data_IF_874709457374
#
_entry.id   IF_874709457374
#
_cell.length_a   1.000
_cell.length_b   1.000
_cell.length_c   1.000
_cell.angle_alpha   90.00
_cell.angle_beta   90.00
_cell.angle_gamma   90.00
#
_symmetry.space_group_name_H-M   'P 1'
#
loop_
_entity.id
_entity.type
_entity.pdbx_description
1 polymer ?
#
# COMPACT_ATOMS: atom_id res chain seq x y z
N UNK A 1 -19.40 7.22 16.78
CA UNK A 1 -19.27 6.63 15.79
C UNK A 1 -19.23 5.32 16.12
N UNK A 2 -19.99 4.23 15.13
CA UNK A 2 -19.84 2.70 14.86
C UNK A 2 -18.66 2.42 14.29
N UNK A 3 -17.82 1.41 14.61
CA UNK A 3 -16.73 1.12 14.23
C UNK A 3 -17.13 -0.29 13.11
N UNK A 4 -16.73 0.12 12.37
CA UNK A 4 -17.15 -1.43 11.47
C UNK A 4 -16.02 -2.19 10.90
N UNK A 5 -16.03 -3.37 11.24
CA UNK A 5 -15.27 -4.38 10.85
C UNK A 5 -14.97 -4.77 9.36
N UNK A 6 -14.63 -4.24 8.16
CA UNK A 6 -14.38 -4.06 6.88
C UNK A 6 -14.06 -5.91 6.30
N UNK A 7 -14.69 -6.47 5.18
CA UNK A 7 -14.06 -7.63 4.33
C UNK A 7 -12.34 -7.22 4.04
N UNK A 8 -11.72 -7.68 3.66
CA UNK A 8 -10.04 -7.77 3.36
C UNK A 8 -9.86 -8.75 2.93
N UNK A 9 -9.47 -8.50 1.64
CA UNK A 9 -8.80 -9.39 0.55
C UNK A 9 -7.72 -10.27 1.29
N UNK A 10 -6.90 -9.45 2.24
CA UNK A 10 -5.70 -9.78 3.26
C UNK A 10 -6.23 -11.22 4.11
N UNK A 11 -7.13 -11.29 4.41
CA UNK A 11 -7.94 -12.23 5.50
C UNK A 11 -7.66 -13.73 4.91
N UNK A 12 -7.86 -13.71 3.47
CA UNK A 12 -7.68 -15.03 2.76
C UNK A 12 -5.89 -15.83 2.67
N UNK A 13 -4.98 -14.57 2.95
CA UNK A 13 -3.92 -14.44 3.08
C UNK A 13 -3.34 -15.38 4.52
N UNK A 14 -4.18 -14.67 5.27
CA UNK A 14 -3.78 -15.25 6.48
C UNK A 14 -4.69 -16.60 6.57
N UNK A 15 -5.43 -16.92 5.68
CA UNK A 15 -6.09 -18.44 5.90
C UNK A 15 -4.82 -19.28 5.10
N UNK A 16 -4.13 -18.82 3.78
CA UNK A 16 -3.54 -19.32 3.05
C UNK A 16 -1.72 -19.93 4.30
N UNK A 17 -2.19 -19.21 5.02
CA UNK A 17 -0.66 -18.97 5.96
C UNK A 17 -0.97 -20.08 6.94
N UNK A 18 -1.84 -20.26 7.60
CA UNK A 18 -2.34 -20.77 8.83
C UNK A 18 -2.69 -22.43 8.10
N UNK A 19 -3.08 -23.12 6.86
CA UNK A 19 -2.88 -23.84 6.45
C UNK A 19 -1.65 -24.23 5.67
N UNK A 20 -0.93 -23.80 4.93
CA UNK A 20 0.43 -24.13 4.57
C UNK A 20 1.44 -23.93 5.56
N UNK A 21 1.16 -23.49 6.47
CA UNK A 21 2.44 -23.19 7.59
C UNK A 21 2.34 -23.85 8.89
N UNK A 22 0.91 -24.44 9.19
CA UNK A 22 0.41 -25.49 10.67
C UNK A 22 1.27 -25.10 11.93
N UNK A 23 1.93 -23.83 12.04
CA UNK A 23 2.60 -23.54 13.06
C UNK A 23 3.76 -23.45 13.10
N UNK A 24 4.38 -23.41 12.06
CA UNK A 24 6.14 -23.54 11.69
C UNK A 24 6.20 -22.47 11.67
N UNK A 25 5.77 -21.49 11.19
CA UNK A 25 5.84 -19.76 11.58
C UNK A 25 5.05 -18.64 12.28
N UNK A 26 5.91 -17.88 13.04
CA UNK A 26 4.47 -16.88 13.21
C UNK A 26 4.38 -15.96 12.01
N UNK A 27 3.08 -15.28 12.06
CA UNK A 27 2.99 -14.12 10.74
C UNK A 27 2.91 -12.93 11.65
N UNK A 28 4.18 -12.12 10.50
CA UNK A 28 4.18 -10.90 11.43
C UNK A 28 3.11 -10.09 9.82
N UNK A 29 2.26 -9.26 10.29
CA UNK A 29 1.33 -8.41 9.66
C UNK A 29 2.44 -7.00 9.56
N UNK A 30 2.58 -6.98 8.14
CA UNK A 30 3.29 -5.61 7.94
C UNK A 30 2.51 -4.39 7.45
N UNK A 31 2.81 -2.94 7.39
CA UNK A 31 1.62 -2.00 6.91
C UNK A 31 1.69 -0.93 7.20
N UNK A 32 1.64 0.12 6.83
CA UNK A 32 1.26 1.62 7.49
C UNK A 32 0.64 1.91 8.56
N UNK A 33 0.81 2.82 9.54
CA UNK A 33 0.09 2.54 10.58
C UNK A 33 -1.66 3.15 9.90
N UNK A 34 -2.77 2.75 10.82
CA UNK A 34 -4.13 2.89 10.19
C UNK A 34 -4.32 2.25 9.57
N UNK A 35 -4.10 1.26 9.16
CA UNK A 35 -3.95 0.26 8.06
C UNK A 35 -4.85 -0.96 7.88
N UNK A 36 -5.74 -1.08 9.87
CA UNK A 36 -6.60 -2.15 10.39
C UNK A 36 -6.38 -3.42 10.75
N UNK A 37 -4.16 -3.50 10.89
CA UNK A 37 -3.52 -4.28 11.26
C UNK A 37 -4.16 -5.23 12.64
N UNK A 38 -4.35 -4.43 13.39
CA UNK A 38 -5.19 -5.19 14.75
C UNK A 38 -6.24 -5.52 14.73
N UNK A 39 -7.08 -5.06 14.05
CA UNK A 39 -8.23 -5.47 13.68
C UNK A 39 -8.73 -6.31 13.06
N UNK A 40 -7.49 -6.77 11.81
CA UNK A 40 -7.82 -7.84 11.27
C UNK A 40 -7.25 -9.08 11.93
N UNK A 41 -6.16 -9.02 12.66
CA UNK A 41 -5.56 -9.74 13.53
C UNK A 41 -6.52 -10.33 14.78
N UNK A 42 -7.18 -9.96 14.92
CA UNK A 42 -8.20 -9.96 16.18
C UNK A 42 -9.39 -11.01 15.27
N UNK A 43 -10.19 -10.09 14.43
CA UNK A 43 -10.83 -10.73 13.30
C UNK A 43 -10.55 -12.32 13.34
N UNK A 44 -9.41 -12.11 12.36
CA UNK A 44 -9.18 -13.34 12.43
C UNK A 44 -9.00 -14.62 13.35
N UNK A 45 -8.59 -14.10 14.46
CA UNK A 45 -8.17 -15.07 15.94
C UNK A 45 -9.50 -15.46 16.40
N UNK A 46 -10.48 -14.31 16.30
CA UNK A 46 -11.95 -14.65 16.66
C UNK A 46 -12.84 -15.88 16.10
N UNK A 47 -12.65 -15.99 14.62
CA UNK A 47 -12.91 -16.49 13.29
C UNK A 47 -12.50 -17.98 13.36
N UNK A 48 -11.11 -18.01 13.63
CA UNK A 48 -10.43 -19.31 12.97
C UNK A 48 -9.57 -20.01 14.63
N UNK A 49 -9.73 -19.29 15.44
CA UNK A 49 -9.33 -20.31 16.73
C UNK A 49 -10.56 -20.32 17.83
N UNK A 50 -9.89 -21.33 18.40
CA UNK A 50 -11.20 -21.99 19.98
C UNK A 50 -10.99 -20.72 20.82
N UNK A 51 -9.68 -20.25 20.85
CA UNK A 51 -8.87 -19.40 21.95
C UNK A 51 -7.89 -18.22 21.37
N UNK A 52 -8.04 -17.36 22.02
CA UNK A 52 -7.14 -15.91 21.60
C UNK A 52 -6.64 -15.33 22.84
N UNK A 53 -5.38 -14.64 22.98
CA UNK A 53 -4.94 -14.13 23.65
C UNK A 53 -4.15 -12.73 23.03
N UNK A 54 -4.40 -11.32 23.04
CA UNK A 54 -4.10 -10.48 22.71
C UNK A 54 -3.12 -9.68 23.06
N UNK A 55 -2.22 -8.92 23.07
CA UNK A 55 -1.17 -8.50 23.80
C UNK A 55 -0.75 -7.38 23.25
N UNK A 56 -1.60 -6.46 24.14
CA UNK A 56 -1.20 -4.77 23.04
C UNK A 56 0.18 -4.42 24.13
N UNK A 57 1.35 -4.40 23.51
CA UNK A 57 2.28 -4.07 24.55
C UNK A 57 2.67 -2.50 23.94
N UNK A 58 1.63 -1.50 24.06
CA UNK A 58 1.30 -0.34 24.19
C UNK A 58 0.51 0.10 25.16
N UNK A 59 0.30 -0.74 25.61
CA UNK A 59 -1.06 -0.39 26.76
C UNK A 59 -0.89 -1.64 28.16
N UNK A 60 -0.57 -3.08 28.05
CA UNK A 60 -0.17 -4.28 28.37
C UNK A 60 0.46 -3.91 29.53
N UNK A 61 0.66 -4.55 31.07
CA UNK A 61 1.37 -3.75 32.39
C UNK A 61 2.14 -4.02 32.25
N UNK A 62 3.35 -4.08 32.89
CA UNK A 62 4.90 -4.23 32.66
C UNK A 62 5.31 -5.99 33.16
N UNK A 63 4.43 -6.19 33.56
CA UNK A 63 4.56 -7.82 34.26
C UNK A 63 4.45 -8.89 33.56
N UNK A 64 3.69 -8.32 32.04
CA UNK A 64 3.48 -9.32 30.89
C UNK A 64 4.57 -8.55 29.65
N UNK A 65 5.15 -7.86 30.16
CA UNK A 65 6.24 -6.89 29.42
C UNK A 65 7.33 -8.23 29.75
N UNK A 66 7.48 -8.18 31.01
CA UNK A 66 8.74 -9.00 32.08
C UNK A 66 8.56 -10.39 32.04
N UNK A 67 7.15 -10.96 31.46
CA UNK A 67 7.54 -12.73 31.37
C UNK A 67 8.24 -12.40 29.82
N UNK A 68 8.62 -11.91 29.10
CA UNK A 68 9.48 -12.21 28.14
C UNK A 68 11.20 -12.28 28.40
N UNK A 69 11.33 -11.56 29.77
CA UNK A 69 12.67 -11.63 29.89
C UNK A 69 13.84 -12.69 30.40
N UNK A 70 12.84 -13.72 30.76
CA UNK A 70 13.04 -14.89 30.72
C UNK A 70 12.63 -16.41 30.38
N UNK A 71 12.48 -16.67 28.71
CA UNK A 71 11.92 -17.61 28.37
C UNK A 71 12.23 -19.26 28.42
N UNK A 72 13.07 -19.23 29.26
CA UNK A 72 13.80 -20.78 29.53
C UNK A 72 12.33 -21.59 29.98
N UNK A 73 11.43 -21.31 30.59
CA UNK A 73 10.41 -22.05 31.23
C UNK A 73 9.23 -21.60 30.04
N UNK A 74 8.64 -22.04 28.94
CA UNK A 74 7.51 -21.84 28.52
C UNK A 74 6.52 -22.01 28.97
N UNK A 75 6.01 -23.27 29.94
CA UNK A 75 4.59 -23.53 30.33
C UNK A 75 4.18 -22.54 31.67
N UNK A 76 5.48 -21.61 32.65
CA UNK A 76 5.29 -20.88 33.31
C UNK A 76 4.82 -19.81 33.03
N UNK A 77 5.53 -19.35 31.61
CA UNK A 77 4.68 -18.15 30.67
C UNK A 77 3.33 -18.26 30.62
N UNK A 78 3.40 -19.33 29.53
CA UNK A 78 1.79 -20.02 29.31
C UNK A 78 0.26 -19.63 30.10
N UNK A 79 0.93 -20.42 31.28
CA UNK A 79 0.27 -20.52 32.52
C UNK A 79 -0.08 -18.79 32.70
N UNK A 80 0.59 -18.01 33.12
CA UNK A 80 0.82 -17.08 33.82
C UNK A 80 0.05 -15.98 33.17
N UNK A 81 0.02 -16.10 31.17
CA UNK A 81 -0.54 -15.14 30.22
C UNK A 81 -1.89 -15.61 30.54
N UNK A 82 -2.17 -16.66 30.94
CA UNK A 82 -3.71 -17.71 30.74
C UNK A 82 -4.81 -16.86 31.99
N UNK A 83 -3.77 -16.82 32.93
CA UNK A 83 -4.24 -16.21 34.20
C UNK A 83 -4.52 -14.38 34.23
N UNK A 84 -3.51 -13.78 33.57
CA UNK A 84 -3.38 -12.35 33.22
C UNK A 84 -5.27 -11.73 32.03
N UNK A 85 -4.88 -12.83 31.34
CA UNK A 85 -6.32 -12.80 30.31
C UNK A 85 -6.88 -13.20 30.43
N UNK A 86 -7.44 -14.41 31.71
CA UNK A 86 -8.74 -14.58 31.86
C UNK A 86 -8.96 -15.87 30.75
N UNK A 87 -8.17 -16.66 29.99
CA UNK A 87 -8.00 -17.28 28.28
C UNK A 87 -7.53 -18.60 28.83
N UNK A 88 -8.63 -19.84 28.45
CA UNK A 88 -7.96 -21.09 28.24
C UNK A 88 -7.06 -21.39 26.82
N UNK A 89 -6.19 -21.94 26.67
CA UNK A 89 -5.07 -21.82 25.51
C UNK A 89 -5.29 -23.70 25.05
N UNK A 90 -5.85 -23.83 24.09
CA UNK A 90 -5.96 -25.20 23.71
C UNK A 90 -4.60 -25.50 22.56
N UNK A 91 -3.67 -26.31 22.56
CA UNK A 91 -2.92 -26.68 21.49
C UNK A 91 -3.29 -26.59 20.27
N UNK A 92 -2.62 -26.01 19.60
CA UNK A 92 -2.97 -26.17 18.14
C UNK A 92 -4.78 -25.64 17.97
N UNK A 93 -4.86 -24.63 18.71
CA UNK A 93 -6.38 -24.42 18.34
C UNK A 93 -6.61 -23.40 19.46
N UNK A 94 -5.44 -22.39 19.45
CA UNK A 94 -5.09 -21.10 20.11
C UNK A 94 -4.06 -20.43 19.27
N UNK A 95 -4.43 -19.07 19.50
CA UNK A 95 -3.29 -18.13 18.85
C UNK A 95 -3.05 -16.62 19.92
N UNK A 96 -1.68 -16.50 20.02
CA UNK A 96 -1.32 -15.01 20.90
C UNK A 96 -1.09 -14.09 19.79
N UNK A 97 -1.60 -13.03 20.16
CA UNK A 97 -1.74 -11.97 19.40
C UNK A 97 -0.82 -11.06 20.22
N UNK A 98 0.93 -10.53 19.26
CA UNK A 98 1.75 -9.22 19.56
C UNK A 98 1.68 -8.34 18.78
N UNK A 99 0.49 -7.90 19.20
CA UNK A 99 -0.15 -5.94 18.85
C UNK A 99 1.28 -4.98 19.17
N UNK A 100 1.46 -4.45 18.04
CA UNK A 100 2.54 -3.24 18.07
C UNK A 100 4.02 -4.26 18.98
N UNK A 101 4.35 -5.08 18.32
CA UNK A 101 5.77 -5.78 19.52
C UNK A 101 6.64 -5.13 19.21
N UNK A 102 6.71 -4.27 18.40
CA UNK A 102 8.07 -3.24 18.84
C UNK A 102 8.73 -2.48 19.61
N UNK A 103 7.74 -2.34 20.89
CA UNK A 103 7.27 -1.96 22.22
C UNK A 103 7.56 -3.35 23.03
N UNK A 104 7.69 -4.07 22.65
CA UNK A 104 8.65 -5.47 23.85
C UNK A 104 9.17 -6.24 22.58
N UNK A 105 11.11 -6.07 22.67
CA UNK A 105 11.74 -6.23 21.11
C UNK A 105 12.07 -7.88 21.90
N UNK A 106 11.86 -8.19 23.45
CA UNK A 106 12.27 -9.58 23.96
C UNK A 106 10.91 -10.49 23.43
N UNK A 107 9.60 -9.90 23.53
CA UNK A 107 8.77 -10.92 23.01
C UNK A 107 9.12 -11.31 21.80
N UNK A 108 9.32 -10.27 20.64
CA UNK A 108 9.88 -10.59 19.28
C UNK A 108 10.48 -11.58 19.43
N UNK A 109 11.66 -11.70 19.87
CA UNK A 109 12.96 -12.49 19.95
C UNK A 109 12.46 -13.75 20.70
N UNK A 110 11.75 -13.65 20.89
CA UNK A 110 11.27 -14.84 22.20
C UNK A 110 10.13 -15.92 20.72
N UNK A 111 9.52 -15.55 19.70
CA UNK A 111 9.22 -16.27 18.86
C UNK A 111 10.05 -17.35 18.16
N UNK A 112 11.17 -17.16 17.67
CA UNK A 112 11.71 -18.47 17.35
C UNK A 112 11.74 -19.91 18.29
N UNK A 113 11.94 -19.37 19.61
CA UNK A 113 11.37 -20.09 20.85
C UNK A 113 9.92 -21.17 20.48
N UNK A 114 9.33 -19.87 20.80
CA UNK A 114 7.40 -19.80 20.80
C UNK A 114 6.79 -20.77 19.59
N UNK A 115 7.34 -20.47 18.22
CA UNK A 115 7.38 -21.51 17.00
C UNK A 115 7.58 -22.87 17.32
N UNK A 116 8.93 -23.02 17.88
CA UNK A 116 9.60 -24.22 17.64
C UNK A 116 9.16 -25.45 18.84
N UNK A 117 8.68 -24.42 19.65
CA UNK A 117 7.25 -25.42 20.88
C UNK A 117 6.45 -25.75 20.06
N UNK A 118 5.61 -25.40 19.39
CA UNK A 118 5.11 -26.14 18.29
C UNK A 118 3.57 -25.76 18.93
N UNK A 119 3.17 -25.33 20.25
CA UNK A 119 1.24 -25.66 20.98
C UNK A 119 0.42 -24.57 20.40
N UNK A 120 0.91 -23.24 19.94
CA UNK A 120 0.21 -21.97 19.26
C UNK A 120 0.56 -21.37 18.45
N UNK A 121 -0.42 -21.09 17.80
CA UNK A 121 0.07 -20.17 16.92
C UNK A 121 0.44 -18.39 17.38
N UNK A 122 1.28 -18.01 16.11
CA UNK A 122 1.81 -16.09 16.71
C UNK A 122 1.54 -15.45 15.67
N UNK A 123 0.52 -14.29 15.71
CA UNK A 123 0.52 -13.27 14.81
C UNK A 123 1.38 -12.19 15.77
N UNK A 124 2.04 -11.35 14.72
CA UNK A 124 2.47 -10.04 14.99
C UNK A 124 2.43 -9.28 14.77
N UNK A 125 1.94 -7.75 14.81
CA UNK A 125 1.51 -6.84 14.13
C UNK A 125 2.75 -5.66 14.26
N UNK A 126 2.82 -4.34 13.71
CA UNK A 126 4.11 -3.16 13.89
C UNK A 126 3.97 -2.32 12.63
N UNK A 127 4.45 -1.56 12.64
CA UNK A 127 5.12 -1.01 11.56
C UNK A 127 6.39 -1.14 11.47
N UNK A 128 6.47 -1.80 10.16
CA UNK A 128 8.33 -2.37 9.85
C UNK A 128 9.01 -1.08 10.55
N UNK A 129 8.70 0.05 10.30
CA UNK A 129 10.31 0.77 10.60
C UNK A 129 10.12 1.09 11.56
N UNK A 130 9.24 1.43 12.61
CA UNK A 130 9.25 0.98 14.42
C UNK A 130 9.94 -0.16 14.81
N UNK A 131 9.43 -1.39 14.00
CA UNK A 131 10.36 -2.50 14.48
C UNK A 131 11.84 -2.45 14.08
N UNK A 132 12.44 -2.13 12.83
CA UNK A 132 13.65 -1.72 12.74
C UNK A 132 14.33 -1.23 13.76
N UNK A 133 13.96 0.38 14.49
CA UNK A 133 14.59 1.30 15.36
C UNK A 133 14.59 0.53 16.45
N UNK A 134 13.57 -0.12 17.42
CA UNK A 134 13.45 -0.47 18.20
C UNK A 134 14.05 -2.18 18.02
N UNK A 135 14.11 -2.34 17.28
CA UNK A 135 14.66 -4.16 17.50
C UNK A 135 16.29 -4.27 16.96
N UNK A 136 16.93 -3.49 16.69
CA UNK A 136 18.55 -2.83 16.61
C UNK A 136 19.51 -4.16 17.11
N UNK A 137 18.95 -4.63 18.11
CA UNK A 137 19.91 -5.20 19.34
C UNK A 137 19.41 -6.37 19.68
N UNK A 138 18.35 -7.10 18.93
CA UNK A 138 17.92 -8.46 19.25
C UNK A 138 18.03 -9.27 17.57
N UNK A 139 18.09 -10.11 17.89
CA UNK A 139 18.02 -11.47 16.84
C UNK A 139 16.60 -11.17 16.12
N UNK A 140 16.42 -11.02 14.85
CA UNK A 140 15.44 -10.95 14.04
C UNK A 140 15.21 -12.66 13.98
N UNK A 141 13.62 -13.37 14.45
CA UNK A 141 13.39 -14.42 13.85
C UNK A 141 13.68 -14.87 12.53
N UNK A 142 14.03 -15.93 12.20
CA UNK A 142 13.74 -16.31 10.79
C UNK A 142 12.96 -17.63 10.71
N UNK A 143 11.86 -17.51 11.51
CA UNK A 143 10.48 -18.64 11.95
C UNK A 143 9.48 -17.46 11.64
N UNK A 144 9.36 -16.11 10.72
CA UNK A 144 8.42 -15.51 10.33
C UNK A 144 8.00 -15.74 8.69
N UNK A 145 6.42 -15.56 8.50
CA UNK A 145 5.83 -14.98 7.24
C UNK A 145 5.59 -13.96 7.55
N UNK A 146 5.74 -13.39 6.03
CA UNK A 146 5.77 -11.39 6.21
C UNK A 146 5.03 -11.15 5.61
N UNK A 147 3.48 -10.45 5.58
CA UNK A 147 2.62 -9.97 4.72
C UNK A 147 2.51 -8.55 5.40
N UNK A 148 2.32 -8.27 3.67
CA UNK A 148 1.93 -6.56 3.66
C UNK A 148 0.27 -6.06 3.79
N UNK A 149 -0.33 -5.22 4.42
CA UNK A 149 -1.38 -5.14 4.51
C UNK A 149 -1.56 -3.47 3.99
N UNK A 150 -2.18 -3.13 2.83
CA UNK A 150 -1.96 -1.91 2.15
C UNK A 150 -3.44 -1.17 3.23
N UNK A 151 -3.61 0.13 2.70
CA UNK A 151 -5.00 0.51 2.58
C UNK A 151 -5.87 -0.09 1.83
N UNK A 152 -7.14 -0.02 1.98
CA UNK A 152 -8.74 -0.95 1.29
C UNK A 152 -8.45 -0.83 -0.39
N UNK A 153 -7.94 -1.73 -0.75
CA UNK A 153 -8.38 -1.36 -2.54
C UNK A 153 -9.59 -0.91 -2.95
N UNK A 154 -9.58 -0.77 -4.47
CA UNK A 154 -11.27 -0.23 -4.86
C UNK A 154 -12.36 -1.32 -4.54
N UNK A 155 -11.85 -2.86 -5.06
CA UNK A 155 -12.76 -3.58 -4.34
C UNK A 155 -13.38 -4.12 -3.32
N UNK A 156 -12.41 -3.77 -2.36
CA UNK A 156 -12.50 -4.19 -0.50
C UNK A 156 -13.21 -2.71 -0.10
N UNK A 157 -13.24 -1.34 -0.77
CA UNK A 157 -14.31 -0.26 -0.66
C UNK A 157 -15.32 -0.68 -1.51
N UNK A 158 -15.34 -1.17 -2.67
CA UNK A 158 -16.71 -1.56 -2.98
C UNK A 158 -17.42 -2.27 -2.35
N UNK A 159 -16.73 -3.28 -1.63
CA UNK A 159 -17.82 -4.36 -0.40
C UNK A 159 -18.37 -3.57 0.42
N UNK A 160 -17.46 -2.48 0.81
CA UNK A 160 -17.88 -1.84 1.90
C UNK A 160 -18.63 -0.93 1.58
N UNK A 161 -18.90 -0.17 0.32
CA UNK A 161 -20.29 0.01 0.30
C UNK A 161 -21.19 -1.27 -0.52
N UNK A 162 -21.10 -2.25 0.30
CA UNK A 162 -22.44 -3.36 0.08
C UNK A 162 -22.68 -3.91 -1.76
N UNK A 163 -21.05 -3.49 -2.43
CA UNK A 163 -21.19 -4.08 -3.83
C UNK A 163 -20.05 -5.16 -4.04
N UNK A 164 -20.42 -6.06 -4.16
CA UNK A 164 -19.87 -7.49 -4.30
C UNK A 164 -19.92 -8.02 -5.89
N UNK A 165 -20.68 -7.49 -6.76
CA UNK A 165 -20.69 -7.75 -7.73
C UNK A 165 -19.88 -6.94 -9.11
N UNK A 166 -19.98 -5.94 -9.05
CA UNK A 166 -19.22 -5.29 -10.46
C UNK A 166 -17.88 -5.22 -10.04
N UNK A 167 -17.01 -5.99 -9.19
CA UNK A 167 -15.86 -6.39 -9.66
C UNK A 167 -15.49 -7.64 -10.44
N UNK A 168 -16.42 -8.76 -9.87
CA UNK A 168 -16.10 -9.65 -10.93
C UNK A 168 -16.53 -9.81 -12.11
N UNK A 169 -17.38 -8.73 -12.26
CA UNK A 169 -18.19 -8.35 -13.73
C UNK A 169 -16.80 -7.38 -14.66
N UNK A 170 -16.33 -6.50 -13.88
CA UNK A 170 -15.21 -5.93 -14.33
C UNK A 170 -14.14 -6.63 -15.37
N UNK A 171 -13.98 -8.10 -14.03
CA UNK A 171 -12.59 -9.00 -14.77
C UNK A 171 -13.02 -10.04 -15.50
N UNK A 172 -14.43 -9.95 -15.27
CA UNK A 172 -14.99 -10.84 -16.97
C UNK A 172 -14.93 -10.58 -18.01
N UNK A 173 -15.47 -8.95 -18.02
CA UNK A 173 -15.24 -7.99 -19.29
C UNK A 173 -13.54 -7.90 -19.30
N UNK A 174 -13.02 -7.64 -18.67
CA UNK A 174 -11.52 -7.19 -19.33
C UNK A 174 -11.43 -8.35 -19.80
N UNK A 175 -11.30 -9.54 -18.70
CA UNK A 175 -10.48 -11.08 -19.95
C UNK A 175 -11.15 -11.23 -21.21
N UNK A 176 -12.16 -10.98 -21.16
CA UNK A 176 -13.09 -11.22 -22.82
C UNK A 176 -12.79 -10.17 -23.49
N UNK A 177 -12.17 -9.22 -22.60
CA UNK A 177 -11.54 -7.70 -24.12
C UNK A 177 -12.90 -6.93 -24.60
N UNK A 178 -13.93 -7.06 -24.00
CA UNK A 178 -15.44 -6.66 -23.75
C UNK A 178 -15.41 -5.13 -23.39
N UNK A 179 -16.19 -3.98 -24.35
CA UNK A 179 -16.51 -2.75 -23.73
C UNK A 179 -17.36 -2.84 -22.90
N UNK A 180 -17.98 -2.00 -22.17
CA UNK A 180 -19.27 -2.22 -20.98
C UNK A 180 -20.07 -1.16 -21.26
N UNK A 181 -19.64 -0.29 -22.59
CA UNK A 181 -20.53 1.18 -22.90
C UNK A 181 -20.35 2.53 -22.03
N UNK A 182 -21.06 3.49 -22.97
CA UNK A 182 -20.25 5.13 -22.23
C UNK A 182 -21.18 4.97 -21.22
N UNK A 183 -22.46 4.71 -20.94
CA UNK A 183 -23.54 4.38 -19.76
C UNK A 183 -23.16 3.85 -18.26
N UNK A 184 -22.58 2.76 -18.33
CA UNK A 184 -21.36 1.82 -17.56
C UNK A 184 -20.43 2.44 -16.97
N UNK A 185 -19.67 2.74 -18.15
CA UNK A 185 -18.36 3.94 -17.72
C UNK A 185 -18.49 5.05 -17.02
N UNK A 186 -19.64 5.63 -17.36
CA UNK A 186 -20.09 6.35 -16.41
C UNK A 186 -19.93 6.02 -15.14
N UNK A 187 -20.72 5.92 -14.91
CA UNK A 187 -21.25 5.38 -13.47
C UNK A 187 -19.95 4.62 -12.76
N UNK A 188 -19.44 3.87 -13.35
CA UNK A 188 -17.75 3.37 -12.85
C UNK A 188 -17.04 4.61 -12.19
N UNK A 189 -16.82 5.30 -13.18
CA UNK A 189 -15.84 6.60 -12.83
C UNK A 189 -16.16 7.19 -12.23
N UNK A 190 -17.55 7.96 -11.84
CA UNK A 190 -18.52 8.71 -10.42
C UNK A 190 -18.04 7.50 -9.30
N UNK A 191 -18.32 6.50 -9.00
CA UNK A 191 -18.20 5.51 -7.83
C UNK A 191 -16.23 5.23 -7.71
N UNK A 192 -15.82 5.89 -8.96
CA UNK A 192 -14.19 5.32 -8.89
C UNK A 192 -13.54 6.87 -8.42
N UNK A 193 -14.02 7.91 -8.30
CA UNK A 193 -14.16 9.38 -8.16
C UNK A 193 -14.26 9.54 -6.51
N UNK A 194 -15.12 8.96 -6.70
CA UNK A 194 -15.96 8.60 -4.92
C UNK A 194 -14.49 8.12 -4.09
N UNK A 195 -14.26 6.85 -4.68
CA UNK A 195 -13.07 6.23 -4.17
C UNK A 195 -11.72 6.82 -3.75
N UNK A 196 -10.96 7.86 -4.89
CA UNK A 196 -10.11 8.41 -5.06
C UNK A 196 -10.20 9.78 -3.93
N UNK A 197 -11.28 10.45 -3.98
CA UNK A 197 -11.73 11.02 -2.79
C UNK A 197 -12.01 10.87 -0.86
N UNK A 198 -12.41 9.68 -0.92
CA UNK A 198 -12.43 8.84 0.44
C UNK A 198 -10.79 8.09 0.81
N UNK A 199 -10.70 7.22 -0.48
CA UNK A 199 -9.32 6.56 0.36
C UNK A 199 -9.71 5.46 0.23
N UNK A 200 -8.69 4.28 0.68
CA UNK A 200 -8.72 3.33 1.20
C UNK A 200 -8.55 3.20 2.57
N UNK A 201 -8.20 4.44 3.28
CA UNK A 201 -7.61 4.42 4.92
C UNK A 201 -9.46 3.75 5.85
N UNK A 202 -9.29 2.39 6.18
CA UNK A 202 -10.63 2.38 7.30
C UNK A 202 -10.93 3.36 7.76
N UNK A 203 -10.62 4.26 8.56
CA UNK A 203 -11.19 4.98 9.36
C UNK A 203 -11.99 6.43 8.30
N UNK A 204 -11.20 6.89 7.75
CA UNK A 204 -11.71 7.40 6.33
C UNK A 204 -13.22 6.96 5.70
N UNK A 205 -12.65 5.74 5.06
CA UNK A 205 -13.91 4.86 4.72
C UNK A 205 -15.19 4.65 5.67
N UNK A 206 -15.37 4.03 6.75
CA UNK A 206 -15.87 4.47 8.39
C UNK A 206 -16.13 5.18 8.67
N UNK A 207 -15.98 6.95 7.97
CA UNK A 207 -15.97 8.04 8.47
C UNK A 207 -17.36 8.34 7.59
N UNK A 208 -16.92 8.20 6.00
CA UNK A 208 -17.69 8.14 4.73
C UNK A 208 -19.18 7.47 4.88
N UNK A 209 -19.19 6.38 5.77
CA UNK A 209 -20.10 5.41 5.81
C UNK A 209 -21.13 5.92 6.96
N UNK A 210 -20.36 6.37 7.68
CA UNK A 210 -21.44 7.03 8.76
C UNK A 210 -22.08 8.20 8.67
N UNK A 211 -21.44 9.32 7.42
CA UNK A 211 -21.87 10.28 7.94
C UNK A 211 -22.10 11.39 6.21
N UNK A 212 -21.59 9.89 5.23
CA UNK A 212 -21.47 11.11 3.93
C UNK A 212 -21.21 12.37 3.83
N UNK A 213 -20.51 12.67 4.37
CA UNK A 213 -19.86 13.80 5.22
C UNK A 213 -18.25 13.99 4.59
N UNK A 214 -18.14 14.72 3.35
CA UNK A 214 -16.34 14.56 2.86
C UNK A 214 -15.39 15.50 4.04
N UNK A 215 -15.95 16.81 4.63
CA UNK A 215 -15.40 17.08 5.68
C UNK A 215 -14.78 16.40 6.76
N UNK A 216 -15.10 16.12 7.12
CA UNK A 216 -15.65 14.58 8.06
C UNK A 216 -14.40 13.49 7.80
N UNK A 217 -14.29 12.97 6.50
CA UNK A 217 -13.60 12.17 6.00
C UNK A 217 -12.14 13.17 5.65
N UNK A 218 -12.04 14.34 5.52
CA UNK A 218 -11.14 14.88 5.16
C UNK A 218 -10.46 15.44 6.25
N UNK A 219 -11.05 15.74 7.80
CA UNK A 219 -10.73 15.70 9.13
C UNK A 219 -9.76 14.67 9.44
N UNK A 220 -10.24 13.15 9.29
CA UNK A 220 -9.63 12.31 9.73
C UNK A 220 -8.51 11.76 8.53
N UNK A 221 -8.52 12.19 7.39
CA UNK A 221 -7.14 12.17 6.24
C UNK A 221 -6.14 12.72 7.28
N UNK A 222 -6.82 14.06 7.35
CA UNK A 222 -5.65 15.26 7.89
C UNK A 222 -5.03 14.51 8.96
N UNK A 223 -5.59 13.85 10.21
CA UNK A 223 -5.17 13.28 11.56
C UNK A 223 -4.06 11.82 11.35
N UNK A 224 -4.62 10.71 10.22
CA UNK A 224 -3.83 10.22 9.11
C UNK A 224 -1.76 10.55 8.94
N UNK A 225 -2.39 11.59 8.28
CA UNK A 225 -1.38 12.07 7.76
C UNK A 225 -0.02 12.80 8.43
N UNK A 226 -0.87 13.71 9.58
CA UNK A 226 0.18 13.69 11.24
C UNK A 226 0.70 12.89 11.79
N UNK A 227 -0.03 11.70 11.60
CA UNK A 227 0.62 10.66 12.63
C UNK A 227 2.34 10.16 11.81
N UNK A 228 1.39 10.02 10.62
CA UNK A 228 2.65 9.32 9.28
C UNK A 228 4.04 10.37 9.91
N UNK A 229 3.94 11.79 9.60
CA UNK A 229 4.47 12.93 9.56
C UNK A 229 5.45 12.34 11.05
N UNK A 230 4.74 12.38 12.28
CA UNK A 230 5.01 12.24 13.41
C UNK A 230 6.14 10.86 13.37
N UNK A 231 5.84 9.86 12.85
CA UNK A 231 6.78 8.60 12.41
C UNK A 231 7.60 8.47 11.80
N UNK A 232 7.87 9.65 10.74
CA UNK A 232 9.49 9.54 10.47
C UNK A 232 10.01 10.86 11.07
N UNK A 233 9.34 11.36 11.80
CA UNK A 233 10.67 12.82 12.89
C UNK A 233 11.10 11.82 13.78
N UNK A 234 10.43 10.95 14.04
CA UNK A 234 11.00 9.89 15.15
C UNK A 234 11.87 9.04 14.32
N UNK A 235 11.97 8.88 13.32
CA UNK A 235 13.01 8.02 12.42
C UNK A 235 14.09 9.27 11.91
N UNK A 236 13.44 10.13 11.33
CA UNK A 236 14.98 10.84 11.00
C UNK A 236 14.37 12.45 11.63
N UNK A 237 14.76 12.61 13.04
CA UNK A 237 14.51 13.68 13.66
C UNK A 237 14.94 14.77 13.51
N UNK A 238 15.98 14.78 12.20
CA UNK A 238 16.62 15.78 10.98
C UNK A 238 15.10 16.60 9.95
N UNK A 239 14.02 15.84 10.29
CA UNK A 239 13.23 16.03 9.59
C UNK A 239 13.10 16.21 8.22
N UNK A 240 14.23 15.62 7.60
CA UNK A 240 14.22 15.71 5.96
C UNK A 240 13.30 14.17 5.53
N UNK A 241 13.05 13.21 6.23
CA UNK A 241 12.06 12.63 5.82
C UNK A 241 10.58 12.96 5.55
N UNK A 242 9.97 13.88 6.71
CA UNK A 242 9.14 14.40 6.87
C UNK A 242 8.66 15.35 5.99
N UNK A 243 9.99 16.34 5.01
CA UNK A 243 9.83 17.69 4.21
C UNK A 243 9.52 16.62 2.89
N UNK A 244 10.61 15.63 3.17
CA UNK A 244 10.50 15.09 1.41
C UNK A 244 9.00 13.86 1.23
N UNK A 245 8.46 13.69 2.22
CA UNK A 245 6.78 13.23 2.14
C UNK A 245 6.13 14.43 1.86
N UNK A 246 5.92 15.21 2.65
CA UNK A 246 5.08 16.68 2.12
C UNK A 246 4.77 16.93 0.79
N UNK A 247 6.54 16.90 0.22
CA UNK A 247 6.50 17.38 -1.20
C UNK A 247 6.30 16.33 -2.56
N UNK A 248 5.93 15.16 -1.84
CA UNK A 248 5.38 14.36 -2.75
C UNK A 248 4.18 14.99 -4.12
N UNK A 249 3.46 15.54 -3.60
CA UNK A 249 2.65 15.84 -4.32
C UNK A 249 2.63 17.01 -5.23
N UNK A 250 4.02 18.14 -4.87
CA UNK A 250 4.72 19.10 -6.11
C UNK A 250 5.40 18.52 -6.49
N UNK A 251 6.57 17.00 -6.76
CA UNK A 251 6.89 16.57 -7.23
C UNK A 251 6.32 15.96 -8.29
N UNK A 252 5.20 15.57 -8.38
CA UNK A 252 4.29 14.75 -9.33
C UNK A 252 3.92 15.68 -9.86
N UNK A 253 3.52 16.90 -9.82
CA UNK A 253 2.29 17.82 -10.33
C UNK A 253 3.40 18.53 -11.44
N UNK A 254 4.89 18.50 -11.43
CA UNK A 254 5.91 19.10 -11.87
C UNK A 254 6.49 18.19 -12.87
N UNK A 255 5.71 17.56 -13.25
CA UNK A 255 6.10 16.40 -14.65
C UNK A 255 7.60 15.91 -14.62
N UNK A 256 8.06 16.06 -13.73
CA UNK A 256 9.41 15.51 -13.11
C UNK A 256 9.74 13.97 -13.59
N UNK A 257 10.71 13.38 -14.53
CA UNK A 257 10.95 12.15 -14.85
C UNK A 257 11.37 11.32 -13.38
N UNK A 258 11.41 12.00 -11.97
CA UNK A 258 12.51 11.21 -11.36
C UNK A 258 12.02 12.42 -10.08
N UNK A 259 12.16 12.03 -8.49
CA UNK A 259 11.95 12.67 -7.62
C UNK A 259 13.17 13.66 -7.15
N UNK A 260 12.89 14.34 -7.50
CA UNK A 260 14.41 15.50 -7.71
C UNK A 260 14.48 16.20 -5.93
N UNK A 261 15.23 14.92 -5.46
CA UNK A 261 15.73 14.86 -3.76
C UNK A 261 16.25 16.92 -3.62
N UNK A 262 17.07 17.15 -4.51
CA UNK A 262 17.90 18.64 -4.15
C UNK A 262 17.05 19.96 -4.02
N UNK A 263 15.83 19.31 -4.67
CA UNK A 263 14.63 20.43 -4.59
C UNK A 263 13.91 20.85 -3.08
N UNK A 264 13.95 19.83 -2.59
CA UNK A 264 13.32 19.60 -1.38
C UNK A 264 14.09 19.69 0.13
N UNK A 265 15.58 19.35 0.21
CA UNK A 265 16.30 19.21 1.08
C UNK A 265 17.88 20.12 0.54
N UNK A 266 18.68 21.07 0.52
CA UNK A 266 19.46 21.55 0.86
C UNK A 266 20.34 21.11 0.84
N UNK A 267 21.72 20.77 -0.04
CA UNK A 267 22.55 19.77 -0.27
C UNK A 267 22.31 18.55 -0.34
N UNK A 268 20.97 18.24 -0.80
CA UNK A 268 20.20 17.30 -0.75
C UNK A 268 21.13 15.71 -2.02
N UNK A 269 21.79 14.77 -1.73
CA UNK A 269 22.36 14.52 -2.27
C UNK A 269 21.56 12.42 -2.23
N UNK A 270 21.50 11.95 -3.00
CA UNK A 270 20.34 11.06 -3.03
C UNK A 270 21.69 9.84 -2.35
N UNK A 271 22.91 9.41 -2.41
CA UNK A 271 23.46 8.64 -1.95
C UNK A 271 23.85 8.47 0.10
N UNK A 272 23.41 10.14 -0.05
CA UNK A 272 23.25 10.54 1.66
C UNK A 272 22.03 10.43 2.12
N UNK A 273 21.01 10.37 1.38
CA UNK A 273 19.81 10.11 1.77
C UNK A 273 18.99 8.77 1.88
N UNK A 274 19.52 7.56 0.92
CA UNK A 274 19.64 6.24 0.64
C UNK A 274 18.97 5.69 1.52
N UNK A 275 19.22 5.83 2.94
CA UNK A 275 18.94 5.20 4.34
C UNK A 275 17.48 5.79 4.43
N UNK A 276 17.08 7.06 4.07
CA UNK A 276 15.87 7.86 4.70
C UNK A 276 15.03 7.20 3.84
N UNK A 277 15.14 7.42 2.52
CA UNK A 277 14.52 6.92 1.35
C UNK A 277 14.20 4.84 1.62
N UNK A 278 15.29 4.50 2.06
CA UNK A 278 14.54 2.93 2.13
C UNK A 278 13.63 3.15 3.24
N UNK A 279 13.92 3.53 4.30
CA UNK A 279 12.84 3.79 5.56
C UNK A 279 11.78 4.17 5.78
N UNK A 280 11.67 5.30 4.40
CA UNK A 280 10.02 5.80 4.00
C UNK A 280 9.51 4.71 3.51
N UNK A 281 9.92 4.04 2.36
CA UNK A 281 9.99 2.65 1.91
C UNK A 281 9.19 1.72 2.54
N UNK A 282 9.91 1.24 3.76
CA UNK A 282 9.60 0.28 5.20
C UNK A 282 8.27 0.86 5.60
N UNK A 283 8.28 2.05 5.89
CA UNK A 283 6.98 2.51 6.70
C UNK A 283 5.66 2.20 5.65
N UNK A 284 5.86 1.65 4.86
CA UNK A 284 4.18 1.89 3.66
C UNK A 284 3.28 2.49 3.67
N UNK A 285 3.85 3.92 4.05
CA UNK A 285 2.93 5.12 4.20
C UNK A 285 3.11 5.56 2.48
N UNK A 286 4.66 4.91 2.13
CA UNK A 286 5.00 6.04 0.82
C UNK A 286 5.60 4.60 -0.33
N UNK A 287 5.00 4.55 -1.26
CA UNK A 287 5.30 3.61 -2.43
C UNK A 287 6.52 4.52 -3.10
N UNK A 288 7.72 3.97 -4.03
CA UNK A 288 8.55 3.84 -4.89
C UNK A 288 8.51 3.08 -5.71
N UNK A 289 8.67 4.17 -7.26
CA UNK A 289 8.56 3.50 -8.36
C UNK A 289 10.40 3.90 -8.43
N UNK A 290 10.80 2.67 -9.04
CA UNK A 290 12.26 2.62 -9.39
C UNK A 290 12.58 3.05 -10.43
N UNK A 291 13.58 3.46 -11.20
CA UNK A 291 13.65 3.61 -12.58
C UNK A 291 14.59 2.32 -13.05
N UNK A 292 14.04 1.75 -14.43
CA UNK A 292 14.74 0.20 -14.56
C UNK A 292 15.62 0.80 -15.59
N UNK A 293 17.14 0.99 -15.69
CA UNK A 293 17.93 1.38 -16.76
C UNK A 293 18.42 0.57 -18.30
N UNK A 294 17.72 -0.94 -17.79
CA UNK A 294 17.45 -1.75 -19.12
C UNK A 294 16.33 -2.15 -18.52
N UNK A 295 15.14 -1.90 -19.50
CA UNK A 295 13.73 -2.53 -19.43
C UNK A 295 13.61 -4.10 -20.16
N UNK A 296 14.25 -4.83 -18.98
CA UNK A 296 13.78 -6.11 -19.25
C UNK A 296 13.38 -7.08 -18.26
N UNK A 297 13.52 -8.36 -18.43
CA UNK A 297 12.92 -9.46 -17.50
C UNK A 297 13.83 -9.14 -16.11
N UNK A 298 12.98 -9.45 -15.10
CA UNK A 298 14.10 -9.37 -13.77
C UNK A 298 13.88 -7.81 -13.53
N UNK A 299 13.13 -6.47 -13.70
CA UNK A 299 13.14 -5.47 -13.69
C UNK A 299 13.95 -5.03 -12.38
N UNK A 300 14.32 -5.55 -11.16
CA UNK A 300 14.71 -5.30 -10.05
C UNK A 300 16.52 -6.11 -9.97
N UNK A 301 16.91 -6.36 -11.19
CA UNK A 301 18.37 -6.44 -11.49
C UNK A 301 18.92 -4.81 -12.13
N UNK A 302 18.08 -4.31 -13.06
CA UNK A 302 18.19 -3.42 -13.32
C UNK A 302 18.21 -1.92 -12.41
N UNK A 303 17.54 -2.25 -11.39
CA UNK A 303 17.25 -1.02 -10.84
C UNK A 303 17.97 0.18 -10.21
N UNK A 304 17.67 1.21 -11.18
CA UNK A 304 18.62 2.40 -10.33
C UNK A 304 18.11 3.01 -9.16
N UNK A 305 18.99 2.69 -7.99
CA UNK A 305 18.73 3.54 -6.69
C UNK A 305 18.54 4.99 -6.42
N UNK A 306 19.01 5.62 -7.49
CA UNK A 306 18.91 6.90 -7.68
C UNK A 306 18.24 7.89 -8.14
N UNK A 307 17.54 7.11 -9.10
CA UNK A 307 16.16 7.41 -9.87
C UNK A 307 15.12 6.60 -9.54
N UNK A 308 14.45 7.39 -8.86
CA UNK A 308 12.69 6.57 -8.53
C UNK A 308 11.70 7.82 -8.42
N UNK A 309 10.65 7.67 -8.38
CA UNK A 309 9.40 8.11 -8.18
C UNK A 309 9.11 8.32 -6.75
N UNK A 310 8.37 8.69 -5.99
CA UNK A 310 7.56 8.63 -4.59
C UNK A 310 5.84 8.91 -5.01
N UNK A 311 5.51 7.96 -4.31
CA UNK A 311 3.62 8.06 -4.19
C UNK A 311 3.28 8.00 -2.41
N UNK A 312 1.89 8.75 -2.41
CA UNK A 312 1.55 8.20 -1.13
C UNK A 312 0.80 6.75 -1.53
N UNK A 313 0.49 6.03 -0.69
CA UNK A 313 0.33 5.00 -0.47
C UNK A 313 -1.87 4.95 -0.57
N UNK A 314 -1.89 5.95 -0.51
CA UNK A 314 -3.61 6.05 -0.69
C UNK A 314 -3.72 7.42 -1.04
N UNK A 315 -4.46 7.06 -2.16
CA UNK A 315 -4.96 8.53 -2.57
C UNK A 315 -5.72 9.25 -2.59
N UNK A 316 -6.95 9.34 -1.67
CA UNK A 316 -7.27 10.18 -0.52
C UNK A 316 -6.16 10.96 0.18
N UNK A 317 -5.59 10.40 1.18
CA UNK A 317 -4.42 10.79 1.90
C UNK A 317 -3.48 12.14 0.81
N UNK A 318 -3.49 11.62 -0.70
CA UNK A 318 -2.45 12.15 -1.14
C UNK A 318 -3.31 13.51 -1.84
N UNK A 319 -4.62 13.54 -1.75
CA UNK A 319 -5.54 14.45 -2.79
C UNK A 319 -5.42 15.38 -1.73
N UNK A 320 -5.66 15.03 -0.07
CA UNK A 320 -5.44 16.23 1.28
C UNK A 320 -4.09 16.47 1.56
N UNK A 321 -3.11 16.22 0.88
CA UNK A 321 -1.60 16.41 0.89
C UNK A 321 -1.38 17.29 -0.18
N UNK A 322 -1.99 17.23 -1.39
CA UNK A 322 -1.62 18.58 -2.09
C UNK A 322 -2.46 19.55 -2.00
N UNK A 323 -3.24 19.60 -1.08
CA UNK A 323 -3.91 21.22 -0.75
C UNK A 323 -3.78 20.95 0.58
N UNK A 324 -2.75 21.18 1.59
CA UNK A 324 -3.11 21.37 3.13
C UNK A 324 -3.28 22.41 3.71
N UNK A 325 -2.53 23.37 3.10
CA UNK A 325 -3.26 24.58 3.93
C UNK A 325 -4.61 25.33 3.69
N UNK A 326 -5.48 24.15 2.63
CA UNK A 326 -6.82 24.72 2.60
C UNK A 326 -7.93 23.42 2.92
N UNK A 327 -9.10 24.13 3.15
CA UNK A 327 -10.19 22.92 3.93
C UNK A 327 -10.22 22.00 2.27
N UNK A 328 -10.99 21.18 2.84
CA UNK A 328 -11.35 20.07 1.55
C UNK A 328 -12.54 21.07 0.42
N UNK A 329 -13.40 21.91 0.88
CA UNK A 329 -14.43 22.69 0.00
C UNK A 329 -13.61 23.48 -1.09
N UNK A 330 -12.09 24.12 -0.58
CA UNK A 330 -11.29 24.96 -1.29
C UNK A 330 -10.45 23.99 -2.14
N UNK A 331 -10.23 22.80 -2.00
CA UNK A 331 -9.57 22.27 -2.65
C UNK A 331 -9.58 21.42 -4.26
N UNK A 332 -8.98 22.04 -5.10
CA UNK A 332 -9.80 22.04 -6.40
C UNK A 332 -9.82 21.12 -6.96
N UNK A 333 -8.95 19.73 -6.39
CA UNK A 333 -9.01 18.17 -6.67
C UNK A 333 -10.57 18.10 -6.47
N UNK A 334 -10.76 18.28 -5.24
CA UNK A 334 -12.34 17.62 -4.86
C UNK A 334 -13.22 18.26 -5.95
N UNK A 335 -13.44 19.70 -6.23
CA UNK A 335 -14.45 20.10 -6.96
C UNK A 335 -14.38 19.74 -8.05
N UNK A 336 -13.16 19.50 -8.85
CA UNK A 336 -12.77 18.64 -10.31
C UNK A 336 -13.88 17.21 -10.61
N UNK A 337 -13.23 16.64 -9.21
CA UNK A 337 -13.45 15.12 -8.76
C UNK A 337 -15.05 15.02 -9.43
N UNK A 338 -15.81 15.94 -8.04
CA UNK A 338 -17.19 15.76 -7.79
C UNK A 338 -17.96 16.48 -9.05
N UNK A 339 -17.16 17.18 -9.61
CA UNK A 339 -17.92 17.64 -10.73
C UNK A 339 -17.77 16.98 -12.47
N UNK A 340 -16.96 16.05 -12.28
CA UNK A 340 -16.71 15.40 -12.93
C UNK A 340 -15.95 15.97 -14.47
N UNK A 341 -15.25 16.93 -13.67
CA UNK A 341 -14.65 17.62 -14.43
C UNK A 341 -13.40 17.56 -14.75
N UNK A 342 -13.40 16.22 -15.07
CA UNK A 342 -11.43 15.59 -15.51
C UNK A 342 -10.80 16.59 -16.47
N UNK A 343 -9.99 16.93 -16.49
CA UNK A 343 -8.93 17.94 -16.86
C UNK A 343 -7.26 17.12 -16.86
N UNK A 344 -6.35 17.86 -18.04
CA UNK A 344 -5.14 17.45 -18.31
C UNK A 344 -4.06 17.44 -16.73
N UNK A 345 -4.96 18.60 -15.90
CA UNK A 345 -3.87 18.60 -14.96
C UNK A 345 -4.07 17.98 -13.24
N UNK A 346 -4.65 17.16 -13.53
CA UNK A 346 -5.02 15.88 -12.86
C UNK A 346 -3.93 14.54 -13.05
N UNK A 347 -3.56 14.80 -14.20
CA UNK A 347 -2.55 13.39 -14.53
C UNK A 347 -2.09 12.98 -13.24
N UNK A 348 -1.08 13.68 -12.28
CA UNK A 348 -0.24 13.40 -11.38
C UNK A 348 -1.12 12.77 -10.01
N UNK A 349 -2.38 12.85 -10.03
CA UNK A 349 -3.40 12.03 -9.33
C UNK A 349 -3.84 10.66 -9.68
N UNK A 350 -4.04 10.69 -11.02
CA UNK A 350 -4.62 9.77 -11.75
C UNK A 350 -2.77 8.81 -11.63
N UNK A 351 -1.56 9.07 -12.45
CA UNK A 351 -0.46 8.12 -11.73
C UNK A 351 -0.67 7.96 -10.32
N UNK A 352 -0.38 8.60 -9.50
CA UNK A 352 -0.44 7.95 -7.65
C UNK A 352 -1.63 7.27 -7.48
N UNK A 353 -2.84 6.92 -8.12
CA UNK A 353 -3.76 5.84 -8.36
C UNK A 353 -3.64 4.87 -8.32
N UNK A 354 -2.64 4.85 -10.07
CA UNK A 354 -2.36 3.20 -10.85
C UNK A 354 -1.44 2.86 -10.21
N UNK A 355 -0.44 3.85 -9.22
CA UNK A 355 0.67 2.94 -8.40
C UNK A 355 0.27 2.79 -7.27
N UNK A 356 -0.67 3.08 -6.55
CA UNK A 356 -1.59 2.42 -5.35
C UNK A 356 -2.28 1.13 -6.09
N UNK A 357 -2.71 1.25 -7.07
CA UNK A 357 -3.40 -0.01 -7.52
C UNK A 357 -2.63 -1.37 -8.05
N UNK A 358 -1.55 -0.44 -8.60
CA UNK A 358 -0.45 -1.57 -8.92
C UNK A 358 0.28 -2.39 -8.36
N UNK A 359 0.84 -1.29 -7.00
CA UNK A 359 0.86 -1.80 -5.49
C UNK A 359 -0.04 -3.06 -5.03
N UNK A 360 -0.92 -2.71 -4.77
CA UNK A 360 -2.19 -3.12 -3.86
C UNK A 360 -2.42 -4.57 -5.00
N UNK A 361 -1.94 -4.98 -5.69
CA UNK A 361 -2.11 -5.81 -6.89
C UNK A 361 -1.15 -6.73 -7.03
N UNK A 362 -0.03 -6.82 -6.35
CA UNK A 362 0.98 -7.18 -6.16
C UNK A 362 2.50 -7.33 -6.79
N UNK A 363 2.09 -5.66 -7.44
CA UNK A 363 3.10 -5.71 -8.77
C UNK A 363 4.08 -5.25 -8.07
N UNK A 364 5.83 -4.84 -8.07
CA UNK A 364 6.59 -4.04 -7.94
C UNK A 364 6.48 -2.89 -8.85
N UNK A 365 7.00 -1.60 -8.57
CA UNK A 365 6.90 -0.37 -9.27
C UNK A 365 8.00 -0.36 -10.08
N UNK A 366 8.04 0.10 -11.02
CA UNK A 366 9.22 0.46 -11.94
C UNK A 366 8.58 1.42 -13.10
N UNK A 367 9.56 2.28 -13.95
CA UNK A 367 9.26 3.42 -14.45
C UNK A 367 10.81 3.48 -15.99
N UNK A 368 10.11 3.82 -16.97
CA UNK A 368 11.91 3.73 -17.48
C UNK A 368 11.51 5.03 -18.38
N UNK A 369 12.83 5.76 -18.47
CA UNK A 369 13.36 7.47 -19.04
C UNK A 369 14.21 6.37 -20.46
N UNK A 370 14.33 7.36 -21.09
CA UNK A 370 15.22 7.70 -22.37
C UNK A 370 15.23 8.60 -23.38
N UNK A 371 16.22 9.22 -23.71
CA UNK A 371 16.56 10.06 -24.57
C UNK A 371 15.69 10.20 -25.51
N UNK A 372 15.14 10.84 -26.45
CA UNK A 372 14.64 10.90 -27.70
C UNK A 372 15.60 11.69 -28.41
N UNK A 373 15.91 11.36 -29.32
CA UNK A 373 17.30 11.71 -30.34
C UNK A 373 16.62 13.10 -30.94
N UNK A 374 15.48 12.66 -31.42
CA UNK A 374 15.09 14.21 -32.11
C UNK A 374 14.58 15.89 -31.20
N UNK A 375 14.30 15.07 -29.94
CA UNK A 375 14.02 16.61 -29.61
C UNK A 375 14.97 16.40 -27.91
N UNK A 376 14.77 17.79 -27.26
CA UNK A 376 15.49 17.93 -26.17
C UNK A 376 14.81 17.36 -25.03
N UNK A 377 13.45 16.84 -25.12
CA UNK A 377 13.06 15.59 -23.88
C UNK A 377 12.95 14.56 -23.88
N UNK A 378 12.98 13.93 -23.02
CA UNK A 378 13.20 12.59 -22.73
C UNK A 378 11.53 11.81 -23.34
N UNK A 379 11.82 10.35 -23.51
CA UNK A 379 10.41 9.73 -23.34
C UNK A 379 10.09 9.44 -22.07
N UNK A 380 9.53 8.90 -21.78
CA UNK A 380 8.51 8.32 -20.48
C UNK A 380 7.42 6.99 -20.80
N UNK A 381 7.96 5.84 -19.75
CA UNK A 381 7.01 5.32 -19.72
C UNK A 381 6.63 4.68 -18.09
N UNK A 382 5.61 5.39 -17.76
CA UNK A 382 4.57 5.39 -16.71
C UNK A 382 5.36 4.40 -15.48
N UNK A 383 4.67 3.07 -15.94
CA UNK A 383 5.18 2.09 -15.18
C UNK A 383 5.85 0.94 -16.03
N UNK A 384 6.21 0.10 -15.60
CA UNK A 384 6.67 -0.98 -16.15
C UNK A 384 6.47 -2.32 -15.24
N UNK A 385 5.66 -3.15 -15.62
CA UNK A 385 5.16 -4.73 -14.89
C UNK A 385 6.12 -5.81 -15.10
N UNK A 386 6.04 -6.82 -14.97
CA UNK A 386 6.38 -7.97 -15.14
C UNK A 386 5.41 -9.18 -15.47
N UNK A 387 5.10 -9.59 -16.65
CA UNK A 387 4.21 -11.37 -17.20
C UNK A 387 4.84 -12.22 -17.83
N UNK A 388 5.07 -13.36 -16.82
CA UNK A 388 5.75 -14.15 -17.11
C UNK A 388 7.07 -13.63 -17.78
N UNK A 389 7.64 -14.35 -18.84
CA UNK A 389 9.30 -13.49 -19.24
C UNK A 389 9.22 -12.41 -19.97
N UNK A 390 7.94 -11.74 -19.73
CA UNK A 390 8.34 -10.32 -20.69
C UNK A 390 7.80 -9.45 -19.55
N UNK A 391 7.89 -7.83 -20.20
CA UNK A 391 7.37 -7.10 -19.31
C UNK A 391 6.24 -6.05 -20.36
N UNK A 392 5.44 -5.43 -19.48
CA UNK A 392 4.33 -4.63 -20.18
C UNK A 392 4.17 -3.22 -19.49
N UNK A 393 4.66 -2.09 -20.74
CA UNK A 393 4.46 -1.19 -20.39
C UNK A 393 3.12 -0.33 -19.96
N UNK A 394 3.28 0.42 -19.31
CA UNK A 394 1.37 0.85 -19.10
C UNK A 394 2.33 2.73 -19.02
N UNK A 395 1.22 3.48 -19.80
CA UNK A 395 1.45 5.01 -20.36
C UNK A 395 0.10 4.99 -19.23
N UNK A 396 -0.10 5.94 -18.50
CA UNK A 396 -1.32 6.92 -17.97
C UNK A 396 -2.20 8.07 -18.66
N UNK A 397 -3.15 8.25 -18.97
CA UNK A 397 -3.68 9.96 -19.44
C UNK A 397 -4.85 9.76 -18.80
N UNK A 398 -4.77 11.23 -18.35
CA UNK A 398 -6.07 11.53 -17.26
C UNK A 398 -7.02 12.41 -18.32
N UNK A 399 -6.38 12.19 -19.62
CA UNK A 399 -7.25 13.41 -20.92
C UNK A 399 -6.26 13.51 -22.15
N UNK A 400 -6.02 13.49 -23.26
CA UNK A 400 -5.50 13.41 -24.21
C UNK A 400 -4.74 12.04 -25.19
N UNK A 401 -5.31 11.23 -24.88
CA UNK A 401 -5.13 9.76 -25.06
C UNK A 401 -4.85 9.12 -26.27
N UNK A 402 -5.10 10.20 -27.56
CA UNK A 402 -4.68 9.99 -29.05
C UNK A 402 -3.45 9.69 -29.24
N UNK A 403 -2.56 10.22 -28.40
CA UNK A 403 -1.50 10.77 -28.33
C UNK A 403 -0.35 10.33 -27.30
N UNK A 404 0.39 9.07 -27.59
CA UNK A 404 1.08 7.81 -26.59
C UNK A 404 2.36 7.79 -27.45
N UNK A 405 2.58 9.01 -28.09
CA UNK A 405 4.34 8.73 -28.80
C UNK A 405 5.27 8.15 -28.02
N UNK A 406 5.42 8.30 -26.21
CA UNK A 406 6.43 7.56 -25.51
C UNK A 406 6.27 6.21 -26.06
N UNK A 407 4.98 5.73 -25.28
CA UNK A 407 4.18 4.22 -25.57
C UNK A 407 4.88 3.73 -27.01
N UNK A 408 4.53 3.93 -27.71
CA UNK A 408 4.78 3.85 -29.42
C UNK A 408 6.27 3.55 -29.26
N UNK A 409 7.13 4.42 -29.05
CA UNK A 409 8.51 4.75 -29.14
C UNK A 409 9.12 3.55 -28.13
N UNK A 410 8.84 3.54 -27.56
CA UNK A 410 9.48 2.23 -26.08
C UNK A 410 8.89 0.85 -26.62
N UNK A 411 7.56 0.63 -27.45
CA UNK A 411 7.35 -0.46 -27.85
C UNK A 411 7.79 -0.86 -29.10
N UNK A 412 8.09 0.15 -29.72
CA UNK A 412 8.88 -0.15 -31.24
C UNK A 412 10.56 -0.40 -31.15
N UNK A 413 11.19 0.43 -29.91
CA UNK A 413 12.79 -0.30 -29.41
C UNK A 413 12.85 -1.62 -28.47
N UNK A 414 11.77 -1.86 -27.83
CA UNK A 414 12.26 -2.98 -27.00
C UNK A 414 11.01 -4.00 -27.30
N UNK A 415 10.45 -4.35 -28.48
CA UNK A 415 9.59 -5.04 -28.83
C UNK A 415 9.39 -6.65 -28.52
N UNK A 416 10.41 -7.31 -28.68
CA UNK A 416 11.20 -8.55 -28.43
C UNK A 416 10.73 -8.97 -26.92
N UNK A 417 10.75 -8.08 -25.59
CA UNK A 417 10.47 -7.94 -24.58
C UNK A 417 8.98 -7.58 -24.05
N UNK A 418 8.57 -7.52 -24.97
CA UNK A 418 7.11 -7.04 -24.80
C UNK A 418 5.80 -8.07 -24.83
N UNK A 419 5.23 -8.55 -23.66
CA UNK A 419 3.42 -9.29 -24.06
C UNK A 419 2.87 -8.27 -24.07
N UNK A 420 2.24 -7.56 -23.31
CA UNK A 420 1.09 -6.65 -23.37
C UNK A 420 1.54 -5.02 -23.62
N UNK A 421 1.00 -4.24 -23.74
CA UNK A 421 0.74 -2.74 -23.85
C UNK A 421 0.02 -2.15 -23.74
N UNK A 422 -0.43 -1.37 -22.01
CA UNK A 422 -1.38 -0.73 -21.53
C UNK A 422 -1.14 0.73 -21.58
N UNK A 423 -2.93 1.13 -22.21
CA UNK A 423 -2.70 3.11 -21.55
C UNK A 423 -3.93 2.43 -21.01
N UNK A 424 -4.07 3.37 -19.58
CA UNK A 424 -4.98 3.51 -18.48
C UNK A 424 -5.60 4.74 -18.72
N UNK A 425 -6.75 5.14 -18.84
CA UNK A 425 -7.23 6.34 -19.12
C UNK A 425 -8.95 6.19 -18.35
N UNK A 426 -9.92 7.28 -18.93
CA UNK A 426 -10.70 7.48 -18.26
C UNK A 426 -12.39 7.08 -19.26
N UNK A 427 -11.68 6.54 -20.38
CA UNK A 427 -13.02 5.86 -21.18
C UNK A 427 -13.07 4.40 -20.99
N UNK A 428 -13.83 3.75 -22.09
CA UNK A 428 -14.21 2.45 -22.28
C UNK A 428 -12.65 1.69 -22.67
N UNK A 429 -12.96 0.13 -21.86
CA UNK A 429 -12.07 -0.77 -22.62
C UNK A 429 -12.33 -1.08 -24.01
N UNK A 430 -10.83 -0.74 -24.51
CA UNK A 430 -11.00 -0.95 -26.07
C UNK A 430 -9.72 -1.22 -26.79
N UNK A 431 -9.55 -2.02 -27.81
CA UNK A 431 -8.41 -2.29 -28.12
C UNK A 431 -8.48 -1.15 -29.47
N UNK A 432 -6.51 -0.78 -30.05
CA UNK A 432 -6.30 0.15 -30.36
C UNK A 432 -4.98 -0.68 -31.12
N UNK A 433 -4.78 -0.63 -32.48
CA UNK A 433 -4.02 -1.22 -33.03
C UNK A 433 -3.67 -2.63 -31.81
N UNK A 434 -2.20 -2.59 -31.63
CA UNK A 434 -1.65 -3.75 -30.71
C UNK A 434 -2.01 -3.19 -29.09
N UNK A 435 -2.09 -1.67 -28.87
CA UNK A 435 -2.13 -1.41 -27.24
C UNK A 435 -3.87 -1.50 -26.72
N UNK A 436 -3.80 -1.99 -25.67
CA UNK A 436 -5.30 -2.17 -25.16
C UNK A 436 -5.58 -1.20 -24.11
N UNK A 437 -6.44 -0.24 -24.41
CA UNK A 437 -7.06 0.94 -23.36
C UNK A 437 -7.42 0.54 -22.79
N UNK A 438 -7.42 0.79 -21.05
CA UNK A 438 -8.00 0.26 -19.98
C UNK A 438 -8.60 1.27 -19.23
N UNK A 439 -9.74 0.92 -18.80
CA UNK A 439 -10.38 1.81 -17.77
C UNK A 439 -9.40 2.15 -16.47
N UNK A 440 -9.38 3.27 -15.96
CA UNK A 440 -8.69 3.60 -14.59
C UNK A 440 -9.23 2.54 -13.77
N UNK A 441 -10.46 2.37 -13.45
CA UNK A 441 -11.12 1.38 -12.45
C UNK A 441 -10.96 -0.08 -12.85
N UNK A 442 -10.13 -0.62 -14.05
CA UNK A 442 -9.95 -1.67 -14.25
C UNK A 442 -8.04 -2.21 -14.22
N UNK A 443 -7.17 -1.04 -13.45
CA UNK A 443 -6.07 -1.32 -13.79
C UNK A 443 -5.50 -2.65 -12.46
N UNK A 444 -6.87 -2.62 -11.33
CA UNK A 444 -6.78 -4.02 -10.61
C UNK A 444 -6.45 -5.38 -11.88
N UNK A 445 -7.15 -5.54 -12.83
CA UNK A 445 -7.16 -6.46 -13.83
C UNK A 445 -5.50 -6.69 -14.61
N UNK A 446 -5.01 -5.21 -14.68
CA UNK A 446 -3.44 -5.34 -15.14
C UNK A 446 -2.17 -6.66 -14.26
#
# INVERSE_FOLDING_TARGET
>A
MEERIFKRKFYSKMLQWKEERQGTTALLIKGARRVGKSTIAEQFAQNEYKSYILIDFTECPQEVKDLFNDISNLDAIFLRLQFLYNTVLTPRQSVIIFDEVQFCPLARQAIKKLVKDHRYDYIETGSLLSIKKYTKNIRIPSEETRLTLYPMDYEEFRWAMGDTVTMPMLRSAFENRMGLGDGVVRKMMGDFRLYMLVGGMPQAVNAYLNTNNLSLVDSVKREIIELYADDFRKIDPTGKATRMFYAIPAQLNKNASRYKVATVIEDGKIDRLAEIVQDMEDSKAVLISHHANDPNIGLSLHQDTEQFKMFVNDTGLFITMAFWDKDHTENIIYQKLLADKLSADLGYVFENMVAQMLKTSGNELFYHTWLNETSKHNYEVDFLISRGNKICPIEVKSSGYKTHASLDAFCKKYSSRINNRYLVYTKDLRKDAETLLVPIFMTDCL
#
